data_IF_667615045180
#
_entry.id   IF_667615045180
#
_cell.length_a   1.000
_cell.length_b   1.000
_cell.length_c   1.000
_cell.angle_alpha   90.00
_cell.angle_beta   90.00
_cell.angle_gamma   90.00
#
_symmetry.space_group_name_H-M   'P 1'
#
loop_
_entity.id
_entity.type
_entity.pdbx_description
1 polymer ?
#
# COMPACT_ATOMS: atom_id res chain seq x y z
N UNK A 1 -13.86 -22.66 41.57
CA UNK A 1 -13.85 -23.00 40.58
C UNK A 1 -13.25 -22.20 39.36
N UNK A 2 -12.43 -22.11 38.75
CA UNK A 2 -11.30 -21.07 38.38
C UNK A 2 -11.20 -21.77 36.81
N UNK A 3 -11.06 -21.65 36.25
CA UNK A 3 -10.57 -21.85 35.00
C UNK A 3 -10.64 -20.73 33.26
N UNK A 4 -10.48 -19.46 33.17
CA UNK A 4 -9.64 -18.77 32.36
C UNK A 4 -8.70 -19.65 31.34
N UNK A 5 -9.43 -20.38 29.87
CA UNK A 5 -8.00 -20.31 28.90
C UNK A 5 -7.50 -19.48 27.86
N UNK A 6 -6.44 -19.33 27.72
CA UNK A 6 -5.86 -18.29 26.75
C UNK A 6 -6.37 -18.62 25.59
N UNK A 7 -6.60 -17.77 24.70
CA UNK A 7 -7.37 -17.82 23.34
C UNK A 7 -6.13 -16.76 22.67
N UNK A 8 -4.21 -16.71 23.24
CA UNK A 8 -3.65 -16.41 22.75
C UNK A 8 -2.43 -17.07 22.40
N UNK A 9 -2.51 -18.41 22.48
CA UNK A 9 -0.95 -19.53 22.00
C UNK A 9 -0.96 -20.00 21.03
N UNK A 10 -1.29 -19.31 19.84
CA UNK A 10 -0.88 -19.67 18.10
C UNK A 10 -0.64 -18.90 17.10
N UNK A 11 0.68 -18.45 17.88
CA UNK A 11 1.53 -17.87 16.99
C UNK A 11 2.81 -19.11 16.58
N UNK A 12 2.72 -20.08 16.20
CA UNK A 12 4.02 -20.82 15.71
C UNK A 12 4.70 -19.72 15.03
N UNK A 13 6.42 -20.07 14.24
CA UNK A 13 7.04 -19.24 13.55
C UNK A 13 6.80 -19.76 12.50
N UNK A 14 6.38 -19.11 11.47
CA UNK A 14 6.30 -19.25 10.29
C UNK A 14 7.90 -19.87 9.47
N UNK A 15 8.31 -20.84 9.15
CA UNK A 15 9.50 -21.87 8.77
C UNK A 15 10.02 -20.44 7.20
N UNK A 16 11.00 -19.97 7.93
CA UNK A 16 12.04 -19.30 6.75
C UNK A 16 11.91 -19.83 5.45
N UNK A 17 10.53 -19.28 4.84
CA UNK A 17 11.16 -18.65 3.16
C UNK A 17 11.01 -17.50 3.09
N UNK A 18 12.33 -16.80 2.78
CA UNK A 18 12.62 -15.55 2.59
C UNK A 18 11.53 -14.43 1.41
N UNK A 19 10.17 -14.13 2.10
CA UNK A 19 9.82 -13.19 0.94
C UNK A 19 10.26 -12.23 0.14
N UNK A 20 9.75 -12.22 -1.03
CA UNK A 20 10.31 -11.18 -1.42
C UNK A 20 10.47 -9.39 -1.27
N UNK A 21 11.58 -8.66 -1.63
CA UNK A 21 11.18 -7.48 -1.41
C UNK A 21 11.22 -6.40 -2.23
N UNK A 22 11.25 -5.29 -1.94
CA UNK A 22 10.43 -4.34 -2.83
C UNK A 22 12.58 -3.55 -3.39
N UNK A 23 11.91 -3.12 -4.19
CA UNK A 23 13.24 -3.13 -5.61
C UNK A 23 13.60 -1.63 -4.80
N UNK A 24 14.28 -1.40 -4.30
CA UNK A 24 15.32 0.27 -4.19
C UNK A 24 15.45 0.54 -5.78
N UNK A 25 14.64 1.09 -6.26
CA UNK A 25 14.86 1.56 -7.70
C UNK A 25 15.23 3.13 -7.37
N UNK A 26 16.53 3.50 -7.29
CA UNK A 26 16.66 5.24 -7.66
C UNK A 26 16.72 5.93 -8.81
N UNK A 27 15.33 6.89 -8.59
CA UNK A 27 14.75 7.65 -8.87
C UNK A 27 15.78 7.79 -10.36
N UNK A 28 15.75 7.20 -11.91
CA UNK A 28 16.04 7.32 -13.17
C UNK A 28 14.62 7.40 -13.83
N UNK A 29 14.00 8.13 -13.80
CA UNK A 29 12.57 8.81 -15.28
C UNK A 29 13.37 8.30 -16.75
N UNK A 30 12.74 7.52 -17.21
CA UNK A 30 12.56 7.08 -18.05
C UNK A 30 11.07 6.51 -18.47
N UNK A 31 10.13 7.47 -18.84
CA UNK A 31 9.14 7.46 -19.60
C UNK A 31 9.14 7.41 -20.78
N UNK A 32 9.14 6.10 -21.66
CA UNK A 32 8.55 6.14 -23.23
C UNK A 32 8.39 4.68 -23.48
N UNK A 33 7.36 4.03 -24.20
CA UNK A 33 7.01 3.04 -24.68
C UNK A 33 5.94 2.68 -25.31
N UNK A 34 5.58 3.47 -26.23
CA UNK A 34 4.66 3.18 -27.49
C UNK A 34 5.06 1.70 -28.14
N UNK A 35 4.23 0.63 -28.15
CA UNK A 35 4.05 0.14 -29.67
C UNK A 35 2.78 -0.53 -29.58
N UNK A 36 2.35 -0.66 -30.68
CA UNK A 36 1.16 -1.52 -30.99
C UNK A 36 1.44 -3.04 -31.37
N UNK A 37 0.95 -4.07 -31.23
CA UNK A 37 1.06 -5.35 -32.21
C UNK A 37 -0.45 -5.71 -32.01
N UNK A 38 -1.16 -5.50 -32.91
CA UNK A 38 -2.28 -6.54 -32.58
C UNK A 38 -2.18 -7.85 -33.62
N UNK A 39 -1.86 -8.91 -32.81
CA UNK A 39 -1.88 -10.22 -34.17
C UNK A 39 -2.67 -10.86 -33.79
N UNK A 40 -4.03 -10.89 -35.19
CA UNK A 40 -4.96 -11.23 -35.27
C UNK A 40 -5.00 -12.60 -35.91
N UNK A 41 -4.05 -13.68 -35.40
CA UNK A 41 -5.31 -15.55 -35.66
C UNK A 41 -5.92 -15.64 -35.79
N UNK A 42 -5.92 -15.94 -37.13
CA UNK A 42 -7.26 -16.75 -37.38
C UNK A 42 -7.10 -18.26 -37.19
N UNK A 43 -7.80 -18.32 -36.08
CA UNK A 43 -7.55 -20.15 -35.55
C UNK A 43 -8.86 -20.95 -36.63
N UNK A 44 -8.37 -21.73 -37.49
CA UNK A 44 -9.10 -22.97 -38.15
C UNK A 44 -9.95 -23.72 -37.45
N UNK A 45 -11.04 -23.98 -36.66
CA UNK A 45 -11.90 -25.01 -36.08
C UNK A 45 -11.23 -26.69 -37.08
N UNK A 46 -10.42 -27.53 -36.41
CA UNK A 46 -10.92 -28.59 -37.06
C UNK A 46 -11.68 -29.14 -35.57
N UNK A 47 -12.61 -29.72 -35.57
CA UNK A 47 -13.48 -30.72 -34.49
C UNK A 47 -12.68 -31.75 -34.48
N UNK A 48 -11.76 -32.28 -33.54
CA UNK A 48 -11.14 -33.53 -32.84
C UNK A 48 -11.37 -33.55 -31.76
N UNK A 49 -12.25 -34.19 -30.92
CA UNK A 49 -12.27 -34.63 -29.38
C UNK A 49 -11.20 -33.84 -28.41
N UNK A 50 -12.51 -33.12 -27.65
CA UNK A 50 -11.47 -31.54 -27.00
C UNK A 50 -11.60 -32.21 -25.32
N UNK A 51 -10.00 -32.86 -25.18
CA UNK A 51 -9.51 -33.01 -24.23
C UNK A 51 -9.54 -31.96 -23.87
N UNK A 52 -10.27 -31.43 -22.47
CA UNK A 52 -9.92 -30.13 -21.98
C UNK A 52 -8.53 -29.55 -21.71
N UNK A 53 -8.11 -28.75 -22.06
CA UNK A 53 -6.52 -28.48 -22.38
C UNK A 53 -6.30 -28.32 -20.58
N UNK A 54 -5.40 -29.31 -20.12
CA UNK A 54 -4.45 -29.49 -18.70
C UNK A 54 -4.04 -27.69 -18.37
N UNK A 55 -5.07 -27.11 -17.97
CA UNK A 55 -4.50 -25.35 -17.50
C UNK A 55 -3.60 -25.72 -15.84
N UNK A 56 -2.85 -24.85 -16.05
CA UNK A 56 -1.97 -24.59 -15.34
C UNK A 56 -2.93 -24.12 -14.36
N UNK A 57 -3.51 -24.32 -13.07
CA UNK A 57 -3.98 -23.67 -11.78
C UNK A 57 -3.76 -22.18 -11.37
N UNK A 58 -2.34 -21.97 -11.76
CA UNK A 58 -1.16 -21.30 -11.25
C UNK A 58 -1.04 -19.97 -12.51
N UNK A 59 -1.55 -20.59 -13.60
CA UNK A 59 -1.34 -19.51 -14.81
C UNK A 59 -2.76 -18.96 -14.83
N UNK A 60 -3.01 -17.86 -14.04
CA UNK A 60 -4.03 -16.76 -14.38
C UNK A 60 -4.40 -16.79 -15.79
N UNK A 61 -3.38 -16.11 -16.16
CA UNK A 61 -3.69 -15.50 -17.60
C UNK A 61 -3.90 -16.74 -18.72
N UNK A 62 -3.83 -17.82 -18.43
CA UNK A 62 -4.30 -18.64 -19.68
C UNK A 62 -5.47 -19.21 -19.18
N UNK A 63 -5.84 -19.19 -17.63
CA UNK A 63 -7.25 -19.60 -17.49
C UNK A 63 -7.89 -18.60 -18.09
N UNK A 64 -7.71 -17.36 -17.86
CA UNK A 64 -8.52 -15.75 -18.29
C UNK A 64 -8.95 -16.10 -20.00
N UNK A 65 -7.94 -16.43 -20.83
CA UNK A 65 -8.25 -16.64 -22.04
C UNK A 65 -8.77 -17.57 -22.66
N UNK A 66 -8.26 -19.08 -21.67
CA UNK A 66 -10.07 -19.87 -22.17
C UNK A 66 -10.92 -19.67 -21.69
N UNK A 67 -11.47 -18.96 -20.45
CA UNK A 67 -12.71 -18.61 -20.04
C UNK A 67 -13.35 -17.80 -21.54
N UNK A 68 -12.53 -16.59 -21.98
CA UNK A 68 -13.09 -15.66 -22.41
C UNK A 68 -13.39 -16.25 -24.69
N UNK A 69 -12.57 -17.39 -25.01
CA UNK A 69 -12.97 -17.90 -25.95
C UNK A 69 -13.84 -18.91 -25.50
N UNK A 70 -14.08 -19.98 -24.53
CA UNK A 70 -14.78 -20.69 -24.28
C UNK A 70 -16.54 -20.19 -24.07
N UNK A 71 -16.95 -18.59 -23.70
CA UNK A 71 -17.43 -17.52 -23.72
C UNK A 71 -17.75 -16.77 -24.63
N UNK A 72 -16.77 -16.67 -25.53
CA UNK A 72 -16.88 -15.36 -26.70
C UNK A 72 -16.82 -14.06 -25.68
N UNK A 73 -16.33 -13.47 -24.71
CA UNK A 73 -16.32 -12.86 -23.86
C UNK A 73 -15.10 -12.35 -23.26
N UNK A 74 -15.18 -11.19 -22.66
CA UNK A 74 -13.98 -10.12 -22.78
C UNK A 74 -13.35 -9.91 -21.14
N UNK A 75 -13.67 -11.09 -20.22
CA UNK A 75 -13.43 -11.27 -18.80
C UNK A 75 -12.29 -10.90 -18.70
N UNK A 76 -10.89 -10.90 -19.47
CA UNK A 76 -9.54 -10.45 -19.36
C UNK A 76 -9.90 -9.01 -18.74
N UNK A 77 -10.03 -8.60 -20.39
CA UNK A 77 -10.00 -7.02 -20.23
C UNK A 77 -10.85 -6.47 -18.84
N UNK A 78 -12.57 -7.03 -19.13
CA UNK A 78 -13.35 -6.53 -17.72
C UNK A 78 -12.51 -6.65 -16.55
N UNK A 79 -11.93 -7.88 -16.07
CA UNK A 79 -11.76 -7.91 -14.32
C UNK A 79 -10.27 -6.71 -14.23
N UNK A 80 -9.68 -6.44 -15.32
CA UNK A 80 -8.33 -5.76 -14.94
C UNK A 80 -8.98 -4.18 -15.47
N UNK A 81 -9.83 -3.49 -15.67
CA UNK A 81 -10.28 -2.64 -15.55
C UNK A 81 -10.37 -1.51 -14.30
N UNK A 82 -9.55 -0.44 -14.32
CA UNK A 82 -9.57 0.70 -13.01
C UNK A 82 -11.13 1.14 -13.17
N UNK A 83 -11.64 0.94 -13.97
CA UNK A 83 -13.40 1.67 -13.65
C UNK A 83 -14.04 0.37 -13.53
N UNK A 84 -13.78 -0.63 -13.34
CA UNK A 84 -14.28 -1.83 -12.19
C UNK A 84 -13.79 -2.12 -11.10
N UNK A 85 -12.80 -1.11 -10.83
CA UNK A 85 -12.78 -1.98 -9.47
C UNK A 85 -13.54 -1.54 -8.28
N UNK A 86 -14.46 -1.01 -8.23
CA UNK A 86 -15.73 -1.53 -6.64
C UNK A 86 -16.51 -2.64 -7.07
N UNK A 87 -16.82 -2.90 -8.52
CA UNK A 87 -17.19 -4.46 -8.45
C UNK A 87 -16.44 -5.26 -8.18
N UNK A 88 -14.94 -5.43 -9.29
CA UNK A 88 -13.86 -6.54 -8.70
C UNK A 88 -13.79 -6.46 -7.27
N UNK A 89 -13.40 -5.60 -6.73
CA UNK A 89 -13.41 -5.41 -5.30
C UNK A 89 -14.62 -6.21 -4.34
N UNK A 90 -15.94 -5.53 -4.69
CA UNK A 90 -17.17 -6.59 -4.21
C UNK A 90 -17.28 -8.06 -4.39
N UNK A 91 -16.66 -8.87 -5.51
CA UNK A 91 -16.59 -10.25 -6.02
C UNK A 91 -15.07 -10.44 -5.52
N UNK A 92 -13.85 -10.05 -5.19
CA UNK A 92 -13.41 -10.74 -4.67
C UNK A 92 -13.24 -10.79 -3.37
N UNK A 93 -13.99 -9.89 -2.27
CA UNK A 93 -14.49 -9.81 -1.28
C UNK A 93 -15.12 -11.23 -0.56
N UNK A 94 -16.29 -11.45 -1.77
CA UNK A 94 -17.19 -12.74 -1.02
C UNK A 94 -15.95 -13.67 -1.47
N UNK A 95 -15.32 -14.20 -2.44
CA UNK A 95 -14.69 -15.40 -2.80
C UNK A 95 -13.16 -15.64 -1.60
N UNK A 96 -12.74 -13.96 -1.10
CA UNK A 96 -11.66 -14.10 0.03
C UNK A 96 -12.43 -14.60 1.31
N UNK A 97 -13.95 -13.88 1.46
CA UNK A 97 -14.25 -14.45 2.86
C UNK A 97 -14.98 -16.19 2.74
N UNK A 98 -15.20 -16.78 1.52
CA UNK A 98 -15.29 -18.25 1.48
C UNK A 98 -14.00 -18.94 1.93
N UNK A 99 -12.78 -18.35 1.55
CA UNK A 99 -11.73 -19.27 1.82
C UNK A 99 -10.83 -18.93 3.41
N UNK A 100 -10.72 -20.19 3.67
CA UNK A 100 -10.19 -19.98 5.47
C UNK A 100 -8.85 -20.19 5.79
N UNK A 101 -7.76 -20.82 4.28
CA UNK A 101 -6.65 -21.03 4.92
C UNK A 101 -5.23 -20.35 4.29
N UNK A 102 -4.51 -20.16 5.22
CA UNK A 102 -3.63 -19.34 5.09
C UNK A 102 -2.75 -19.74 3.71
N UNK A 103 -2.89 -20.79 3.66
CA UNK A 103 -1.86 -21.38 2.25
C UNK A 103 -2.52 -20.65 0.87
N UNK A 104 -3.75 -20.03 0.61
CA UNK A 104 -4.23 -19.65 0.06
C UNK A 104 -3.77 -17.71 0.18
N UNK A 105 -3.13 -16.87 0.65
CA UNK A 105 -2.48 -16.25 0.74
C UNK A 105 -1.66 -15.66 -0.95
N UNK A 106 -0.46 -16.67 -0.64
CA UNK A 106 0.00 -16.11 -1.77
C UNK A 106 -0.88 -16.65 -3.60
N UNK A 107 -1.88 -17.42 -3.59
CA UNK A 107 -2.26 -17.31 -4.62
C UNK A 107 -3.33 -16.26 -4.84
N UNK A 108 -4.08 -15.83 -3.28
CA UNK A 108 -4.94 -14.14 -3.56
C UNK A 108 -3.68 -13.41 -3.92
N UNK A 109 -2.48 -13.17 -3.55
CA UNK A 109 -1.39 -12.07 -4.22
C UNK A 109 -1.17 -12.40 -5.66
N UNK A 110 -0.96 -13.57 -5.89
CA UNK A 110 -0.77 -14.06 -7.31
C UNK A 110 -1.75 -12.87 -8.34
N UNK A 111 -3.37 -13.63 -8.06
CA UNK A 111 -4.64 -13.55 -8.68
C UNK A 111 -4.11 -12.13 -8.40
N UNK A 112 -4.24 -11.07 -7.24
CA UNK A 112 -3.99 -9.57 -7.56
C UNK A 112 -3.34 -8.92 -8.08
N UNK A 113 -1.80 -9.59 -7.79
CA UNK A 113 -0.77 -9.08 -8.80
C UNK A 113 -1.38 -8.90 -10.23
N UNK A 114 -1.97 -10.09 -10.87
CA UNK A 114 -2.65 -9.74 -12.27
C UNK A 114 -3.13 -8.84 -12.65
N UNK A 115 -4.67 -9.12 -11.67
CA UNK A 115 -6.00 -8.30 -11.87
C UNK A 115 -5.11 -6.65 -11.72
N UNK A 116 -3.98 -6.04 -10.50
CA UNK A 116 -3.92 -5.06 -10.98
C UNK A 116 -2.57 -4.76 -11.63
N UNK A 117 -2.46 -6.08 -12.82
CA UNK A 117 -1.35 -5.34 -13.81
C UNK A 117 -1.22 -4.35 -14.38
N UNK A 118 -0.53 -3.02 -14.55
CA UNK A 118 -0.76 -2.23 -14.78
C UNK A 118 -1.76 -0.84 -14.37
N UNK A 119 -2.24 -1.50 -13.07
CA UNK A 119 -2.93 -0.01 -12.48
C UNK A 119 -2.23 1.05 -11.66
N UNK A 120 -2.85 2.00 -11.96
CA UNK A 120 -1.85 3.25 -11.12
C UNK A 120 -2.17 3.12 -9.60
N UNK A 121 -0.71 3.55 -8.93
CA UNK A 121 -0.72 2.99 -7.25
C UNK A 121 -2.12 3.23 -7.21
N UNK A 122 -2.52 4.41 -7.12
CA UNK A 122 -4.08 4.77 -5.99
C UNK A 122 -5.47 3.81 -6.52
N UNK A 123 -4.93 3.38 -7.31
CA UNK A 123 -6.12 2.08 -7.94
C UNK A 123 -6.34 1.23 -6.98
N UNK A 124 -4.57 1.25 -6.94
CA UNK A 124 -4.04 -0.44 -5.94
C UNK A 124 -4.27 -0.11 -4.72
N UNK A 125 -4.08 1.02 -4.44
CA UNK A 125 -4.39 1.49 -2.69
C UNK A 125 -5.56 1.44 -2.17
N UNK A 126 -6.89 1.67 -3.24
CA UNK A 126 -7.84 1.88 -2.99
C UNK A 126 -8.61 0.65 -3.11
N UNK A 127 -8.12 -0.24 -4.50
CA UNK A 127 -8.64 -1.71 -4.20
C UNK A 127 -8.03 -2.75 -3.14
N UNK A 128 -6.78 -2.05 -2.10
CA UNK A 128 -6.22 -2.71 -1.31
C UNK A 128 -7.14 -2.54 0.19
N UNK A 129 -7.78 -1.16 0.27
CA UNK A 129 -8.27 -1.10 1.26
C UNK A 129 -9.59 -1.00 1.53
N UNK A 130 -10.29 -1.37 0.21
CA UNK A 130 -11.66 -2.35 0.00
C UNK A 130 -11.72 -3.51 0.40
N UNK A 131 -10.71 -4.50 0.40
CA UNK A 131 -10.42 -5.72 0.51
C UNK A 131 -9.73 -5.64 1.70
N UNK A 132 -9.10 -5.00 2.54
CA UNK A 132 -8.77 -5.09 3.73
C UNK A 132 -9.89 -4.96 4.89
N UNK A 133 -10.61 -4.18 4.74
CA UNK A 133 -12.15 -3.50 5.02
C UNK A 133 -12.48 -5.55 6.10
N UNK A 134 -12.20 -5.22 7.23
CA UNK A 134 -12.93 -6.23 8.24
C UNK A 134 -12.08 -7.49 8.06
N UNK A 135 -10.61 -7.49 7.42
CA UNK A 135 -9.57 -8.53 8.15
C UNK A 135 -8.97 -8.29 8.76
N UNK A 136 -7.79 -9.31 9.99
CA UNK A 136 -6.32 -9.10 10.27
C UNK A 136 -5.52 -8.34 9.68
N UNK A 137 -4.89 -7.62 11.14
CA UNK A 137 -3.75 -6.77 9.98
C UNK A 137 -2.35 -7.84 9.67
N UNK A 138 -2.61 -9.01 9.66
CA UNK A 138 -1.68 -10.07 9.77
C UNK A 138 -1.60 -10.38 8.24
N UNK A 139 -2.90 -10.58 7.99
CA UNK A 139 -3.40 -11.22 6.59
C UNK A 139 -2.99 -9.84 5.42
N UNK A 140 -3.52 -8.77 6.10
CA UNK A 140 -3.31 -7.64 5.10
C UNK A 140 -2.28 -7.52 5.01
N UNK A 141 -1.63 -6.53 5.64
CA UNK A 141 -0.09 -6.27 5.89
C UNK A 141 0.69 -7.71 5.12
N UNK A 142 0.22 -9.02 5.32
CA UNK A 142 0.78 -10.22 3.97
C UNK A 142 0.68 -9.73 2.34
N UNK A 143 -0.69 -10.03 2.70
CA UNK A 143 -1.22 -9.51 1.07
C UNK A 143 -0.31 -8.07 0.56
N UNK A 144 0.01 -7.03 1.27
CA UNK A 144 0.31 -5.97 1.07
C UNK A 144 2.07 -6.32 0.38
N UNK A 145 3.01 -6.75 1.46
CA UNK A 145 4.09 -7.16 1.07
C UNK A 145 4.46 -7.81 -0.09
N UNK A 146 3.35 -8.78 -0.03
CA UNK A 146 3.60 -10.03 -1.12
C UNK A 146 3.37 -8.90 -2.76
N UNK A 147 2.18 -8.49 -2.73
CA UNK A 147 1.83 -7.75 -4.17
C UNK A 147 2.75 -6.19 -4.46
N UNK A 148 3.57 -5.80 -3.53
CA UNK A 148 3.96 -4.56 -3.46
C UNK A 148 5.60 -4.89 -3.60
N UNK A 149 6.04 -6.14 -3.39
CA UNK A 149 7.32 -6.68 -3.48
C UNK A 149 8.42 -6.80 -4.66
N UNK A 150 7.52 -5.74 -5.73
CA UNK A 150 8.05 -5.50 -7.13
C UNK A 150 7.94 -3.82 -7.61
N UNK A 151 6.98 -3.11 -6.40
CA UNK A 151 6.87 -1.87 -6.13
C UNK A 151 8.60 -0.88 -5.89
N UNK A 152 8.56 -0.04 -6.14
CA UNK A 152 9.49 1.08 -5.53
C UNK A 152 8.90 1.09 -4.45
N UNK A 153 10.08 1.42 -3.04
CA UNK A 153 9.97 1.66 -1.61
C UNK A 153 8.39 2.83 -1.49
N UNK A 154 9.05 4.09 -2.50
CA UNK A 154 8.82 5.55 -2.89
C UNK A 154 8.24 5.55 -4.27
N UNK A 155 7.35 6.10 -4.41
CA UNK A 155 6.42 6.68 -3.56
C UNK A 155 5.08 5.53 -3.43
N UNK A 156 5.18 4.31 -4.52
CA UNK A 156 4.48 3.07 -4.73
C UNK A 156 4.17 2.44 -3.37
N UNK A 157 4.92 1.64 -2.80
CA UNK A 157 5.01 0.80 -1.80
C UNK A 157 4.01 1.55 -0.49
N UNK A 158 5.20 2.95 -0.33
CA UNK A 158 4.29 3.52 0.84
C UNK A 158 2.96 4.20 0.61
N UNK A 159 2.65 4.56 -0.70
CA UNK A 159 0.76 5.02 -0.88
C UNK A 159 0.34 3.97 -0.57
N UNK A 160 0.42 2.77 -0.54
CA UNK A 160 -0.17 1.27 -0.37
C UNK A 160 -0.18 1.41 1.01
N UNK A 161 0.83 1.24 1.75
CA UNK A 161 1.46 1.12 3.22
C UNK A 161 0.00 1.81 4.06
N UNK A 162 0.31 3.52 3.29
CA UNK A 162 -0.57 3.97 4.25
C UNK A 162 -2.26 4.41 3.98
N UNK A 163 -2.30 3.75 2.58
CA UNK A 163 -3.92 3.37 2.67
C UNK A 163 -4.42 2.59 3.43
N UNK A 164 -4.08 1.58 4.00
CA UNK A 164 -4.12 0.35 5.02
C UNK A 164 -4.26 0.55 6.30
N UNK A 165 -3.46 1.67 6.85
CA UNK A 165 -2.76 1.95 7.79
C UNK A 165 -4.16 3.52 8.65
N UNK A 166 -4.81 2.99 9.53
CA UNK A 166 -5.52 3.88 10.79
C UNK A 166 -4.44 5.26 10.82
N UNK A 167 -5.05 6.20 10.20
CA UNK A 167 -3.98 7.75 10.97
C UNK A 167 -4.29 7.85 12.16
N UNK A 168 -5.27 7.31 12.81
CA UNK A 168 -5.36 8.08 14.11
C UNK A 168 -5.52 6.69 15.45
N UNK A 169 -4.34 5.50 14.59
CA UNK A 169 -3.43 4.30 15.74
C UNK A 169 -2.57 4.10 15.45
N UNK A 170 -1.78 4.75 16.09
CA UNK A 170 0.06 4.38 16.19
C UNK A 170 0.64 3.54 16.69
N UNK A 171 -0.62 2.25 17.29
CA UNK A 171 -0.72 1.15 17.56
C UNK A 171 -0.76 0.17 16.65
N UNK A 172 -1.97 0.38 15.89
CA UNK A 172 -2.35 -0.14 14.39
C UNK A 172 -1.22 0.31 13.36
N UNK A 173 -0.92 1.49 13.32
CA UNK A 173 0.12 1.73 12.50
C UNK A 173 1.57 0.81 12.64
N UNK A 174 1.84 0.72 14.00
CA UNK A 174 3.39 0.39 14.12
C UNK A 174 2.96 -1.35 14.14
N UNK A 175 1.98 -2.05 14.37
CA UNK A 175 1.46 -3.44 13.70
C UNK A 175 1.60 -3.86 12.83
N UNK A 176 0.62 -2.84 11.62
CA UNK A 176 0.73 -3.20 10.07
C UNK A 176 2.14 -2.81 9.76
N UNK A 177 3.37 -2.16 10.10
CA UNK A 177 4.84 -1.70 9.60
C UNK A 177 5.73 -3.11 10.31
N UNK A 178 5.48 -3.49 11.11
CA UNK A 178 6.18 -5.22 11.88
C UNK A 178 5.97 -5.82 10.76
N UNK A 179 4.66 -6.21 10.56
CA UNK A 179 4.04 -7.34 9.76
C UNK A 179 4.64 -7.17 8.31
N UNK A 180 4.08 -6.13 7.77
CA UNK A 180 4.88 -6.41 6.44
C UNK A 180 6.53 -6.17 6.16
N UNK A 181 7.00 -5.43 7.21
CA UNK A 181 8.42 -5.08 6.97
C UNK A 181 9.35 -6.46 7.95
N UNK A 182 8.47 -7.37 8.40
CA UNK A 182 9.28 -8.48 9.01
C UNK A 182 10.63 -9.09 8.17
N UNK A 183 10.89 -9.05 7.01
CA UNK A 183 12.14 -9.42 6.23
C UNK A 183 12.43 -8.14 5.46
N UNK A 184 12.27 -6.90 5.83
CA UNK A 184 12.97 -5.74 5.38
C UNK A 184 14.11 -5.38 6.28
N UNK A 185 15.19 -5.01 5.05
CA UNK A 185 15.92 -3.95 5.91
C UNK A 185 16.00 -2.77 6.52
N UNK A 186 16.78 -2.34 7.31
CA UNK A 186 16.69 -1.40 8.32
C UNK A 186 16.27 -0.27 7.98
N UNK A 187 17.01 0.09 6.82
CA UNK A 187 16.90 1.10 5.95
C UNK A 187 16.03 1.63 5.51
N UNK A 188 15.16 0.88 4.61
CA UNK A 188 14.31 0.64 3.91
C UNK A 188 12.66 0.65 4.72
N UNK A 189 12.91 -0.06 6.21
CA UNK A 189 12.13 0.24 7.09
C UNK A 189 12.10 1.57 7.59
N UNK A 190 13.11 2.38 7.70
CA UNK A 190 13.23 3.73 8.59
C UNK A 190 12.65 4.77 7.37
N UNK A 191 12.76 4.67 6.35
CA UNK A 191 12.32 5.13 4.84
C UNK A 191 10.89 5.42 4.94
N UNK A 192 9.83 3.87 5.02
CA UNK A 192 9.21 4.17 4.87
C UNK A 192 7.86 4.75 6.21
N UNK A 193 9.14 4.18 7.46
CA UNK A 193 8.32 4.73 8.63
C UNK A 193 8.54 6.30 8.78
N UNK A 194 9.55 7.08 7.96
CA UNK A 194 9.82 8.49 7.49
C UNK A 194 8.26 8.91 6.97
N UNK A 195 7.77 8.45 5.46
CA UNK A 195 6.78 8.50 4.67
C UNK A 195 5.83 8.43 5.45
N UNK A 196 5.44 7.35 6.17
CA UNK A 196 4.25 7.11 7.22
C UNK A 196 3.67 8.23 8.08
N UNK A 197 4.98 8.70 8.80
CA UNK A 197 4.75 9.81 9.72
C UNK A 197 4.60 11.12 9.17
N UNK A 198 5.28 11.76 7.89
CA UNK A 198 4.95 12.73 7.36
C UNK A 198 3.44 12.91 6.64
N UNK A 199 2.82 11.58 6.26
CA UNK A 199 1.76 11.78 5.52
C UNK A 199 0.57 12.00 6.37
N UNK A 200 1.24 11.41 7.87
CA UNK A 200 -0.01 11.54 8.95
C UNK A 200 0.31 12.33 9.95
N UNK A 201 1.40 13.66 9.55
CA UNK A 201 1.91 14.75 10.35
C UNK A 201 1.85 14.36 11.90
N UNK A 202 2.87 13.01 11.81
CA UNK A 202 3.12 12.67 13.80
C UNK A 202 3.67 13.84 13.79
N UNK A 203 3.59 13.85 15.76
CA UNK A 203 4.52 14.64 16.54
C UNK A 203 5.62 13.65 16.54
N UNK A 204 6.50 14.58 17.47
CA UNK A 204 7.56 13.65 18.55
C UNK A 204 6.97 12.76 19.18
N UNK A 205 6.22 12.89 20.34
CA UNK A 205 5.44 12.02 20.67
C UNK A 205 4.93 11.02 20.26
N UNK A 206 4.02 10.78 19.26
CA UNK A 206 3.48 10.16 18.14
C UNK A 206 4.55 9.20 17.38
N UNK A 207 5.81 9.88 16.75
CA UNK A 207 6.58 9.26 16.17
C UNK A 207 7.34 8.16 17.61
N UNK A 208 7.51 8.59 18.99
CA UNK A 208 8.14 8.05 20.11
C UNK A 208 7.03 6.74 20.21
N UNK A 209 6.06 6.66 20.64
CA UNK A 209 5.01 5.66 20.58
C UNK A 209 5.26 4.71 19.40
N UNK A 210 5.23 5.46 18.14
CA UNK A 210 5.82 3.96 17.14
C UNK A 210 6.62 3.83 17.18
N UNK A 211 7.94 3.81 17.62
CA UNK A 211 8.76 3.30 17.85
C UNK A 211 9.25 2.70 18.96
N UNK A 212 8.68 3.18 20.31
CA UNK A 212 8.36 1.76 21.20
C UNK A 212 7.53 1.05 21.02
N UNK A 213 6.23 1.41 20.38
CA UNK A 213 5.66 0.16 19.84
C UNK A 213 6.52 -1.12 19.05
N UNK A 214 6.93 -0.70 18.15
CA UNK A 214 7.69 -0.87 16.78
C UNK A 214 8.92 -2.12 17.22
N UNK A 215 10.04 -1.14 17.89
CA UNK A 215 10.72 -1.99 19.27
C UNK A 215 10.73 -2.88 20.05
N UNK A 216 9.27 -2.35 20.29
CA UNK A 216 8.86 -3.19 21.89
C UNK A 216 7.22 -4.31 21.63
N UNK A 217 7.87 -5.05 21.40
CA UNK A 217 6.51 -5.91 21.17
C UNK A 217 6.05 -7.36 22.22
N UNK A 218 5.05 -6.89 22.92
CA UNK A 218 4.18 -7.59 24.27
C UNK A 218 4.39 -8.70 24.55
N UNK A 219 5.43 -9.53 23.99
CA UNK A 219 5.90 -10.79 24.50
C UNK A 219 6.81 -10.82 25.49
N UNK A 220 6.19 -10.95 26.86
CA UNK A 220 7.43 -11.32 28.03
C UNK A 220 8.66 -11.84 28.06
N UNK A 221 8.59 -12.30 26.50
CA UNK A 221 10.31 -13.10 26.01
C UNK A 221 11.55 -12.98 25.98
N UNK A 222 12.18 -12.69 26.76
CA UNK A 222 14.05 -12.72 26.58
C UNK A 222 14.28 -12.50 25.31
N UNK A 223 14.39 -10.81 24.70
CA UNK A 223 15.04 -11.14 23.19
C UNK A 223 16.45 -11.19 23.33
N UNK A 224 16.75 -12.12 22.44
CA UNK A 224 17.88 -12.16 22.14
C UNK A 224 18.81 -11.16 21.60
N UNK A 225 20.02 -10.82 21.76
CA UNK A 225 21.16 -10.04 21.69
C UNK A 225 20.98 -8.75 20.19
N UNK A 226 20.20 -9.69 19.11
CA UNK A 226 20.43 -8.99 17.88
C UNK A 226 19.13 -8.21 17.51
N UNK A 227 17.91 -8.45 18.36
CA UNK A 227 16.83 -7.76 18.30
C UNK A 227 16.67 -6.35 18.87
N UNK A 228 17.43 -6.29 20.53
CA UNK A 228 17.94 -5.18 21.03
C UNK A 228 19.10 -4.11 20.03
N UNK A 229 20.14 -4.91 19.04
CA UNK A 229 20.91 -4.59 18.66
C UNK A 229 19.75 -3.51 17.54
N UNK A 230 19.18 -4.22 16.64
CA UNK A 230 18.41 -3.45 15.25
C UNK A 230 17.63 -2.40 15.84
N UNK A 231 17.09 -2.72 17.06
CA UNK A 231 16.22 -1.64 17.69
C UNK A 231 16.64 -0.44 17.79
N UNK A 232 18.27 -0.84 18.50
CA UNK A 232 19.02 0.71 18.66
C UNK A 232 19.42 1.39 17.71
N UNK A 233 19.73 0.44 16.64
CA UNK A 233 19.88 1.02 15.48
C UNK A 233 18.87 1.67 14.45
N UNK A 234 17.80 1.14 14.70
CA UNK A 234 16.47 1.82 14.22
C UNK A 234 15.94 3.45 14.91
N UNK A 235 16.69 3.25 16.34
CA UNK A 235 16.49 4.46 17.09
C UNK A 235 17.52 5.57 16.91
N UNK A 236 18.77 5.17 16.43
CA UNK A 236 19.66 6.10 16.13
C UNK A 236 19.41 6.08 14.55
N UNK A 237 18.93 5.63 13.59
CA UNK A 237 18.26 6.00 12.51
C UNK A 237 17.09 7.19 12.43
N UNK A 238 16.25 6.69 13.44
CA UNK A 238 14.93 7.72 13.60
C UNK A 238 15.31 8.97 13.81
N UNK A 239 16.42 9.24 14.79
CA UNK A 239 17.14 10.51 15.52
C UNK A 239 17.32 11.91 14.58
N UNK A 240 17.33 11.12 13.19
CA UNK A 240 17.72 12.34 11.77
C UNK A 240 16.22 12.98 11.67
N UNK A 241 15.05 11.93 11.68
CA UNK A 241 13.78 12.13 11.58
C UNK A 241 13.13 13.04 12.85
N UNK A 242 13.35 12.34 13.85
CA UNK A 242 12.92 13.42 14.97
C UNK A 242 13.76 15.26 14.63
N UNK A 243 15.05 15.19 14.64
CA UNK A 243 15.58 16.57 14.52
C UNK A 243 14.99 17.18 13.27
N UNK A 244 14.30 16.68 12.17
CA UNK A 244 14.00 17.04 11.32
C UNK A 244 12.31 17.60 11.27
N UNK A 245 11.53 17.11 12.17
CA UNK A 245 10.39 17.65 12.53
C UNK A 245 10.40 18.34 13.63
N UNK A 246 11.35 18.40 14.85
CA UNK A 246 11.54 19.20 15.22
C UNK A 246 12.12 20.82 14.80
N UNK A 247 12.71 20.62 14.04
CA UNK A 247 13.20 22.00 13.27
C UNK A 247 11.83 22.54 12.31
N UNK A 248 11.20 22.19 11.83
CA UNK A 248 9.46 22.21 10.57
C UNK A 248 9.16 22.85 12.26
N UNK A 249 8.81 22.69 13.21
CA UNK A 249 8.19 23.23 14.55
C UNK A 249 8.61 24.50 15.19
N UNK A 250 10.21 24.32 14.91
CA UNK A 250 10.80 25.73 15.47
C UNK A 250 10.14 26.91 14.64
N UNK A 251 10.71 26.14 13.22
CA UNK A 251 10.44 27.69 12.33
C UNK A 251 8.98 28.16 12.47
N UNK A 252 7.85 27.40 12.07
CA UNK A 252 6.51 27.06 12.51
C UNK A 252 6.18 28.36 14.06
N UNK A 253 6.67 28.03 14.81
CA UNK A 253 6.69 28.86 16.02
C UNK A 253 7.66 29.95 16.36
N UNK A 254 7.87 30.82 15.30
CA UNK A 254 8.08 31.69 15.15
C UNK A 254 7.32 33.06 15.34
N UNK A 255 8.01 34.23 16.31
CA UNK A 255 6.38 34.91 17.13
C UNK A 255 6.46 35.64 15.98
N UNK A 256 5.02 36.12 15.36
CA UNK A 256 4.33 36.87 14.57
C UNK A 256 5.15 37.83 15.28
N UNK A 257 6.10 38.72 14.14
CA UNK A 257 6.60 40.31 14.55
C UNK A 257 5.25 41.26 14.68
N UNK A 258 5.27 41.79 16.27
CA UNK A 258 4.40 42.26 16.37
C UNK A 258 4.31 43.87 15.40
N UNK A 259 5.84 44.17 15.17
CA UNK A 259 6.02 45.10 14.50
C UNK A 259 5.98 45.24 12.95
N UNK A 260 5.10 44.08 12.29
CA UNK A 260 5.06 43.80 11.60
C UNK A 260 3.59 44.86 11.03
N UNK A 261 3.92 45.92 10.75
CA UNK A 261 2.95 47.01 9.87
C UNK A 261 2.22 45.86 9.04
N UNK A 262 0.92 46.34 9.63
CA UNK A 262 -0.16 45.78 8.55
C UNK A 262 -0.17 45.99 7.20
N UNK A 263 0.05 45.08 6.20
CA UNK A 263 0.24 45.39 4.84
C UNK A 263 -0.66 46.26 4.71
N UNK A 264 -1.04 47.67 4.22
CA UNK A 264 -1.90 48.80 3.64
C UNK A 264 -2.50 48.27 2.86
N UNK A 265 -3.64 47.64 3.14
CA UNK A 265 -4.63 47.75 1.80
C UNK A 265 -4.95 48.86 1.07
N UNK A 266 -4.11 49.60 0.57
CA UNK A 266 -4.36 50.69 -0.34
C UNK A 266 -5.61 50.42 -1.10
N UNK A 267 -6.62 51.25 -1.03
CA UNK A 267 -8.17 51.21 -1.94
C UNK A 267 -7.47 51.40 -3.40
N UNK A 268 -7.25 50.45 -4.41
CA UNK A 268 -7.11 50.83 -5.61
C UNK A 268 -8.60 51.68 -6.25
N UNK A 269 -8.68 53.08 -6.32
CA UNK A 269 -9.47 53.64 -6.88
C UNK A 269 -10.99 53.23 -7.59
N UNK A 270 -12.07 53.44 -6.84
CA UNK A 270 -12.78 53.22 -7.56
C UNK A 270 -12.85 54.44 -8.76
N UNK A 271 -12.49 54.39 -9.99
CA UNK A 271 -12.89 55.70 -10.89
C UNK A 271 -14.07 54.96 -11.64
N UNK A 272 -15.02 56.02 -11.74
CA UNK A 272 -16.12 56.16 -12.30
C UNK A 272 -16.69 56.21 -13.81
N UNK A 273 -16.87 55.73 -14.44
CA UNK A 273 -16.52 55.63 -16.22
C UNK A 273 -18.15 55.32 -16.52
N UNK A 274 -19.38 55.92 -16.42
CA UNK A 274 -20.35 55.99 -16.99
C UNK A 274 -20.00 56.31 -18.39
N UNK A 275 -20.01 55.21 -19.46
CA UNK A 275 -20.61 56.39 -20.82
C UNK A 275 -21.53 55.25 -21.96
N UNK A 276 -22.62 55.20 -21.95
CA UNK A 276 -23.68 55.06 -22.97
C UNK A 276 -22.96 54.18 -24.16
N UNK A 277 -23.82 53.37 -24.49
CA UNK A 277 -24.00 53.06 -26.85
C UNK A 277 -25.16 52.69 -26.38
N UNK A 278 -25.95 52.73 -26.93
CA UNK A 278 -27.54 52.43 -27.57
C UNK A 278 -26.93 52.12 -28.59
N UNK A 279 -27.96 50.99 -29.11
CA UNK A 279 -28.50 50.61 -30.35
C UNK A 279 -27.17 49.44 -31.06
N UNK A 280 -27.52 48.35 -31.82
CA UNK A 280 -28.62 47.65 -32.24
C UNK A 280 -29.21 46.64 -32.39
#
# INVERSE_FOLDING_TARGET
MSANSNMFDILQPIASHTLPRPVRQYCMSNNTRTSSHTSSSTLKSDFGGAQKPKIDPWNVEASMEYMDVTHSAHFREWVRSEENLHLTAHHLRRVLTESTVDTEVRKVANGLRWIMSDWSTKSVSELMKLLGKGRSITWTATVTNLISAEFPLFPDTAEVVMAMIDKNSPEQASAFVKVISADWDLEAVTELVFHVGREFEWDVDRYLEFITSYAFNDSGKERNGEERERCMKFLFSARSIICEITKKNMVAAQPINPNKEPIGFKPEQLEESEASTIAS
#
